data_IF_756537682930
#
_entry.id   IF_756537682930
#
_cell.length_a   1.000
_cell.length_b   1.000
_cell.length_c   1.000
_cell.angle_alpha   90.00
_cell.angle_beta   90.00
_cell.angle_gamma   90.00
#
_symmetry.space_group_name_H-M   'P 1'
#
loop_
_entity.id
_entity.type
_entity.pdbx_description
1 polymer ?
#
# COMPACT_ATOMS: atom_id res chain seq x y z
N UNK A 1 30.44 -2.94 -7.16
CA UNK A 1 28.78 -3.34 -6.73
C UNK A 1 28.88 -3.41 -5.01
N UNK A 2 28.29 -2.42 -4.40
CA UNK A 2 28.83 -2.28 -2.88
C UNK A 2 28.20 -3.45 -2.12
N UNK A 3 28.63 -3.88 -1.16
CA UNK A 3 28.58 -4.92 -0.01
C UNK A 3 27.61 -4.58 0.70
N UNK A 4 27.00 -3.38 0.92
CA UNK A 4 25.81 -2.77 2.11
C UNK A 4 23.98 -2.69 1.94
N UNK A 5 23.54 -3.44 2.11
CA UNK A 5 22.50 -3.69 1.89
C UNK A 5 21.35 -2.56 1.99
N UNK A 6 22.49 -1.70 3.48
CA UNK A 6 21.70 -0.84 3.98
C UNK A 6 21.96 0.61 3.61
N UNK A 7 23.06 0.84 2.64
CA UNK A 7 23.14 1.79 1.65
C UNK A 7 22.59 2.47 0.71
N UNK A 8 22.11 0.94 -0.04
CA UNK A 8 21.44 1.11 -1.11
C UNK A 8 19.87 1.33 -0.76
N UNK A 9 19.45 0.85 0.34
CA UNK A 9 17.92 1.06 0.64
C UNK A 9 18.15 2.96 0.96
N UNK A 10 19.01 3.61 1.71
CA UNK A 10 18.79 4.92 1.69
C UNK A 10 18.59 6.15 0.25
N UNK A 11 19.25 5.10 -0.77
CA UNK A 11 19.30 5.61 -2.06
C UNK A 11 17.49 5.91 -2.36
N UNK A 12 17.35 4.87 -2.43
CA UNK A 12 15.65 4.72 -3.01
C UNK A 12 14.63 5.51 -1.88
N UNK A 13 15.03 5.60 -0.60
CA UNK A 13 14.19 6.82 0.49
C UNK A 13 14.73 8.32 -0.32
N UNK A 14 16.16 8.49 -0.84
CA UNK A 14 16.05 9.50 -1.07
C UNK A 14 15.60 10.25 -2.55
N UNK A 15 15.41 9.09 -3.13
CA UNK A 15 15.08 9.39 -4.59
C UNK A 15 13.53 9.93 -4.40
N UNK A 16 12.57 8.84 -3.67
CA UNK A 16 11.28 8.84 -3.06
C UNK A 16 11.06 10.24 -2.60
N UNK A 17 11.84 10.74 -1.83
CA UNK A 17 11.82 11.80 -0.91
C UNK A 17 11.81 13.17 -1.77
N UNK A 18 12.78 13.05 -2.59
CA UNK A 18 13.36 14.34 -3.32
C UNK A 18 12.75 14.68 -4.69
N UNK A 19 11.70 13.34 -5.67
CA UNK A 19 11.20 13.21 -6.60
C UNK A 19 10.53 14.82 -7.13
N UNK A 20 10.83 15.85 -7.83
CA UNK A 20 10.33 16.84 -7.96
C UNK A 20 9.13 17.53 -8.45
N UNK A 21 7.91 16.48 -9.04
CA UNK A 21 6.70 16.83 -9.75
C UNK A 21 5.57 17.19 -8.80
N UNK A 22 5.51 16.92 -7.69
CA UNK A 22 4.27 16.93 -6.48
C UNK A 22 2.52 16.57 -7.06
N UNK A 23 2.99 15.70 -7.79
CA UNK A 23 1.49 14.82 -8.08
C UNK A 23 0.83 14.53 -6.51
N UNK A 24 -0.19 13.61 -6.66
CA UNK A 24 -0.84 12.89 -5.41
C UNK A 24 -0.43 12.15 -5.11
N UNK A 25 0.53 11.38 -6.34
CA UNK A 25 0.69 9.76 -6.52
C UNK A 25 2.87 10.17 -5.29
N UNK A 26 2.71 11.11 -6.10
CA UNK A 26 4.28 11.46 -5.76
C UNK A 26 4.72 12.01 -4.16
N UNK A 27 3.08 12.92 -3.95
CA UNK A 27 3.17 13.27 -2.80
C UNK A 27 3.06 12.12 -1.51
N UNK A 28 1.68 11.01 -1.85
CA UNK A 28 1.94 10.02 -1.38
C UNK A 28 3.08 9.18 -1.34
N UNK A 29 3.81 8.91 -2.22
CA UNK A 29 4.97 7.85 -2.24
C UNK A 29 6.09 8.31 -1.48
N UNK A 30 6.30 9.70 -1.33
CA UNK A 30 7.43 10.14 -0.48
C UNK A 30 6.74 10.06 1.26
N UNK A 31 5.41 9.85 1.29
CA UNK A 31 5.04 9.78 2.92
C UNK A 31 5.50 8.53 3.43
N UNK A 32 5.54 7.61 2.47
CA UNK A 32 5.10 5.88 3.06
C UNK A 32 6.72 5.47 3.44
N UNK A 33 8.01 6.02 2.92
CA UNK A 33 8.96 6.14 3.79
C UNK A 33 9.33 5.90 5.21
N UNK A 34 8.20 6.90 5.68
CA UNK A 34 8.33 7.67 7.02
C UNK A 34 7.44 6.73 7.40
N UNK A 35 6.47 6.45 6.98
CA UNK A 35 5.68 4.90 8.19
C UNK A 35 6.78 4.03 8.24
N UNK A 36 6.87 4.02 6.92
CA UNK A 36 7.99 2.10 6.84
C UNK A 36 9.40 2.20 7.59
N UNK A 37 10.26 3.64 7.87
CA UNK A 37 11.03 3.82 9.40
C UNK A 37 10.35 3.93 10.54
N UNK A 38 8.91 3.39 11.03
CA UNK A 38 8.78 3.04 12.33
C UNK A 38 8.40 1.31 12.16
N UNK A 39 8.83 0.79 11.37
CA UNK A 39 8.63 -0.37 11.69
C UNK A 39 10.26 -1.22 11.43
N UNK A 40 11.02 -0.22 12.07
CA UNK A 40 12.53 -0.60 11.85
C UNK A 40 13.33 0.37 13.39
N UNK A 41 14.29 -0.45 13.45
CA UNK A 41 15.28 0.47 14.60
C UNK A 41 15.59 1.98 14.30
N UNK A 42 15.95 3.03 15.13
CA UNK A 42 15.90 4.17 14.85
C UNK A 42 16.99 4.48 13.51
N UNK A 43 16.83 5.54 12.97
CA UNK A 43 18.42 5.19 12.06
C UNK A 43 18.84 4.35 10.71
N UNK A 44 17.45 3.47 10.50
CA UNK A 44 17.70 2.62 9.61
C UNK A 44 17.35 2.82 8.13
N UNK A 45 16.16 3.77 8.36
CA UNK A 45 16.06 4.17 6.79
C UNK A 45 16.12 5.02 6.60
N UNK A 46 16.02 6.51 7.83
CA UNK A 46 16.07 7.60 7.63
C UNK A 46 17.40 8.19 8.70
N UNK A 47 18.62 8.43 7.25
CA UNK A 47 19.95 8.72 8.32
C UNK A 47 19.67 10.14 9.13
N UNK A 48 20.04 10.70 9.96
CA UNK A 48 20.15 11.53 10.94
C UNK A 48 20.37 13.23 10.47
N UNK A 49 21.22 12.56 9.36
CA UNK A 49 21.57 13.70 8.57
C UNK A 49 21.58 13.40 6.84
N UNK A 50 20.17 14.18 6.34
CA UNK A 50 19.37 14.04 5.25
C UNK A 50 20.92 15.22 3.75
N UNK A 51 21.30 14.05 3.14
CA UNK A 51 22.74 14.59 2.79
C UNK A 51 22.03 15.70 1.35
N UNK A 52 21.47 16.77 1.41
CA UNK A 52 21.49 17.97 1.26
C UNK A 52 21.88 19.28 1.74
N UNK A 53 22.62 20.19 1.22
CA UNK A 53 23.46 21.19 2.19
C UNK A 53 21.88 22.06 2.54
N UNK A 54 21.47 21.69 3.58
CA UNK A 54 20.58 22.91 4.49
C UNK A 54 21.09 22.81 5.69
N UNK A 55 21.22 24.72 5.75
CA UNK A 55 21.45 24.77 7.26
C UNK A 55 21.52 24.39 8.11
N UNK A 56 22.53 23.85 8.97
CA UNK A 56 22.44 23.46 10.79
C UNK A 56 21.34 23.78 11.34
N UNK A 57 20.35 22.99 11.01
CA UNK A 57 18.91 23.14 11.85
C UNK A 57 18.62 21.42 12.30
N UNK A 58 18.02 21.02 13.08
CA UNK A 58 17.28 20.12 13.64
C UNK A 58 16.61 19.03 12.39
N UNK A 59 17.12 18.36 11.93
CA UNK A 59 16.37 17.23 11.23
C UNK A 59 14.60 17.36 11.39
N UNK A 60 14.06 17.35 10.09
CA UNK A 60 12.58 17.55 10.45
C UNK A 60 11.88 16.11 11.17
N UNK A 61 11.15 16.60 12.63
CA UNK A 61 10.51 15.45 12.72
C UNK A 61 9.35 14.87 12.04
N UNK A 62 9.64 13.69 12.08
CA UNK A 62 8.88 12.33 10.74
C UNK A 62 7.36 13.34 11.03
N UNK A 63 7.07 13.13 12.24
CA UNK A 63 5.46 13.30 12.42
C UNK A 63 5.38 14.94 11.99
N UNK A 64 5.66 15.94 12.27
CA UNK A 64 6.02 16.92 11.38
C UNK A 64 5.89 17.21 9.78
N UNK A 65 7.02 16.19 9.77
CA UNK A 65 7.01 15.93 7.77
C UNK A 65 5.66 15.63 7.12
N UNK A 66 5.27 14.45 8.03
CA UNK A 66 3.90 13.40 7.92
C UNK A 66 2.54 14.07 7.84
N UNK A 67 2.84 15.13 8.41
CA UNK A 67 1.29 16.45 8.54
C UNK A 67 1.28 17.59 7.57
N UNK A 68 2.28 17.98 7.40
CA UNK A 68 2.79 18.36 6.15
C UNK A 68 2.50 17.88 5.03
N UNK A 69 2.74 16.70 4.61
CA UNK A 69 2.56 15.84 3.31
C UNK A 69 0.90 15.80 3.11
N UNK A 70 0.22 15.39 4.81
CA UNK A 70 -1.04 15.11 4.93
C UNK A 70 -1.73 16.42 4.64
N UNK A 71 -1.68 17.89 4.84
CA UNK A 71 -2.55 18.87 4.58
C UNK A 71 -1.93 19.08 3.36
N UNK A 72 -1.28 19.24 2.61
CA UNK A 72 -1.14 18.82 1.15
C UNK A 72 -1.84 18.25 0.67
N UNK A 73 -2.23 16.85 0.60
CA UNK A 73 -3.26 16.47 0.26
C UNK A 73 -4.47 16.60 0.38
N UNK A 74 -4.64 16.58 2.01
CA UNK A 74 -6.45 17.47 2.06
C UNK A 74 -6.43 19.13 1.30
N UNK A 75 -5.79 19.73 0.87
CA UNK A 75 -6.06 20.81 0.09
C UNK A 75 -6.24 20.19 -1.57
N UNK A 76 -6.06 19.01 -2.00
CA UNK A 76 -6.30 18.57 -3.13
C UNK A 76 -7.29 18.11 -3.14
N UNK A 77 -8.01 17.77 -2.11
CA UNK A 77 -9.34 17.32 -2.33
C UNK A 77 -10.85 17.41 -2.76
N UNK A 78 -11.21 17.30 -3.88
CA UNK A 78 -12.55 17.25 -4.20
C UNK A 78 -13.59 17.64 -3.47
N UNK A 79 -14.58 18.09 -3.81
CA UNK A 79 -16.08 18.35 -3.07
C UNK A 79 -17.17 16.79 -2.91
N UNK A 80 -16.45 16.29 -3.81
CA UNK A 80 -16.89 14.53 -3.96
C UNK A 80 -16.13 13.75 -3.09
N UNK A 81 -15.09 14.37 -2.24
CA UNK A 81 -14.19 13.32 -1.48
C UNK A 81 -12.46 12.82 -2.31
N UNK A 82 -13.07 12.79 -3.51
CA UNK A 82 -11.85 12.16 -4.22
C UNK A 82 -10.76 12.68 -4.72
N UNK A 83 -9.64 12.75 -5.06
CA UNK A 83 -8.81 13.38 -5.66
C UNK A 83 -8.03 12.94 -7.19
N UNK A 84 -7.92 14.03 -7.98
CA UNK A 84 -6.84 13.57 -9.03
C UNK A 84 -5.55 13.58 -8.80
N UNK A 85 -4.62 13.81 -9.72
CA UNK A 85 -3.45 13.79 -10.33
C UNK A 85 -3.17 14.88 -9.64
N UNK A 86 -3.22 15.99 -9.96
CA UNK A 86 -2.62 17.28 -9.74
C UNK A 86 -2.82 18.44 -8.12
N UNK A 87 -4.09 18.78 -8.57
CA UNK A 87 -5.04 19.28 -7.48
C UNK A 87 -6.80 19.21 -7.77
N UNK A 88 -7.52 19.94 -6.79
CA UNK A 88 -8.61 19.94 -6.35
C UNK A 88 -9.81 20.13 -8.32
N UNK A 89 -8.78 20.97 -8.99
CA UNK A 89 -10.23 20.71 -10.01
C UNK A 89 -9.64 19.83 -11.47
N UNK A 90 -8.93 18.85 -11.26
CA UNK A 90 -7.94 17.27 -11.89
C UNK A 90 -9.57 16.48 -11.80
N UNK A 91 -9.73 16.02 -13.00
CA UNK A 91 -10.62 14.97 -12.66
C UNK A 91 -10.14 14.09 -11.96
N UNK A 92 -11.70 13.21 -10.58
CA UNK A 92 -11.32 12.33 -10.14
C UNK A 92 -10.73 11.63 -10.66
N UNK A 93 -9.40 11.12 -10.10
CA UNK A 93 -8.48 9.43 -10.29
C UNK A 93 -8.99 8.33 -8.89
N UNK A 94 -9.67 7.38 -9.56
CA UNK A 94 -10.06 6.48 -8.43
C UNK A 94 -8.76 5.92 -7.89
N UNK A 95 -7.49 5.58 -8.73
CA UNK A 95 -6.35 5.13 -8.00
C UNK A 95 -5.70 6.45 -7.49
N UNK A 96 -5.69 7.24 -7.38
CA UNK A 96 -5.53 8.60 -7.01
C UNK A 96 -6.06 8.51 -5.40
N UNK A 97 -6.82 8.49 -5.23
CA UNK A 97 -8.20 8.76 -4.25
C UNK A 97 -7.87 7.41 -3.43
N UNK A 98 -7.43 6.22 -4.51
CA UNK A 98 -7.53 4.56 -3.37
C UNK A 98 -6.01 4.75 -2.75
N UNK A 99 -4.60 5.52 -3.73
CA UNK A 99 -3.71 5.86 -2.61
C UNK A 99 -3.58 6.29 -1.56
N UNK A 100 -4.05 7.94 -1.76
CA UNK A 100 -4.21 8.59 -0.02
C UNK A 100 -5.02 7.97 0.86
N UNK A 101 -6.40 7.25 0.11
CA UNK A 101 -6.49 6.40 1.26
C UNK A 101 -5.95 4.95 2.25
N UNK A 102 -5.00 4.39 0.63
CA UNK A 102 -3.88 3.33 1.28
C UNK A 102 -2.78 3.77 2.35
N UNK A 103 -2.25 5.42 2.52
CA UNK A 103 -1.77 6.12 3.36
C UNK A 103 -2.58 6.73 4.58
N UNK A 104 -3.66 6.73 4.09
CA UNK A 104 -4.79 7.28 5.29
C UNK A 104 -4.77 5.64 6.84
N UNK A 105 -5.44 4.66 5.37
CA UNK A 105 -5.08 3.26 6.35
C UNK A 105 -3.98 3.13 7.32
N UNK A 106 -2.25 3.23 6.64
CA UNK A 106 -1.88 3.01 7.60
C UNK A 106 -1.45 3.70 8.76
N UNK A 107 -1.77 5.29 8.52
CA UNK A 107 -1.83 6.56 9.78
C UNK A 107 -3.15 5.40 10.63
N UNK A 108 -3.95 5.21 10.17
CA UNK A 108 -5.09 4.65 11.25
C UNK A 108 -4.49 3.69 12.14
N UNK A 109 -3.22 2.62 11.51
CA UNK A 109 -3.03 1.76 12.41
C UNK A 109 -1.80 1.95 13.41
N UNK A 110 -0.95 3.23 13.24
CA UNK A 110 0.26 2.97 13.78
C UNK A 110 -0.48 4.68 14.68
N UNK A 111 -0.56 4.18 15.94
CA UNK A 111 -0.76 4.80 17.18
C UNK A 111 -0.08 6.13 17.64
N UNK A 112 1.17 5.93 16.83
CA UNK A 112 1.98 7.94 16.71
C UNK A 112 1.34 8.80 15.66
N UNK A 113 1.36 7.88 14.68
CA UNK A 113 0.41 8.55 13.66
C UNK A 113 -0.77 9.22 13.11
N UNK A 114 -1.57 8.39 13.55
CA UNK A 114 -2.98 8.32 14.11
C UNK A 114 -3.10 9.50 13.94
N UNK A 115 -2.98 10.45 15.29
CA UNK A 115 -3.26 11.86 15.82
C UNK A 115 -2.98 12.84 14.59
N UNK A 116 -2.72 12.08 13.29
CA UNK A 116 -2.74 13.65 12.41
C UNK A 116 -3.93 13.37 11.52
N UNK A 117 -4.59 12.12 11.47
CA UNK A 117 -5.80 11.82 11.28
C UNK A 117 -7.22 12.34 12.06
N UNK A 118 -6.65 12.44 13.62
CA UNK A 118 -7.39 12.69 14.18
C UNK A 118 -8.18 14.52 14.39
N UNK A 119 -7.27 15.27 13.53
CA UNK A 119 -7.05 16.69 13.57
C UNK A 119 -8.95 17.16 12.91
N UNK A 120 -9.53 18.19 13.41
CA UNK A 120 -10.44 18.16 12.73
C UNK A 120 -10.69 18.30 11.29
N UNK A 121 -10.13 19.04 10.95
CA UNK A 121 -10.08 19.31 8.83
C UNK A 121 -9.62 17.78 8.32
N UNK A 122 -8.96 16.95 9.07
CA UNK A 122 -8.51 15.66 8.43
C UNK A 122 -9.29 14.91 8.58
N UNK A 123 -10.31 14.80 9.51
CA UNK A 123 -11.44 13.88 10.20
C UNK A 123 -12.50 13.68 8.57
N UNK A 124 -12.48 15.61 8.91
CA UNK A 124 -13.97 15.73 7.95
C UNK A 124 -13.67 14.81 6.43
N UNK A 125 -11.90 14.98 6.23
CA UNK A 125 -11.77 14.88 4.84
C UNK A 125 -11.82 13.15 4.70
N UNK A 126 -10.91 12.38 5.74
CA UNK A 126 -11.10 11.08 5.98
C UNK A 126 -12.75 10.18 5.76
N UNK A 127 -13.82 10.94 6.47
CA UNK A 127 -14.89 10.94 6.10
C UNK A 127 -15.26 10.81 5.11
N UNK A 128 -15.15 11.92 3.99
CA UNK A 128 -15.50 12.28 2.71
C UNK A 128 -15.03 11.04 1.61
N UNK A 129 -13.54 10.99 1.83
CA UNK A 129 -12.97 9.63 1.37
C UNK A 129 -13.05 8.22 1.37
N UNK A 130 -13.65 8.10 2.59
CA UNK A 130 -14.71 6.92 2.83
C UNK A 130 -15.66 6.69 2.11
N UNK A 131 -16.82 7.61 2.15
CA UNK A 131 -17.82 7.72 1.45
C UNK A 131 -17.64 7.69 0.01
N UNK A 132 -16.92 8.47 -0.67
CA UNK A 132 -16.43 8.05 -1.98
C UNK A 132 -15.91 7.01 -2.77
N UNK A 133 -15.03 5.91 -1.66
CA UNK A 133 -14.49 4.86 -1.73
C UNK A 133 -15.62 3.81 -1.64
N UNK A 134 -16.45 4.09 -0.98
CA UNK A 134 -17.41 3.32 -0.33
C UNK A 134 -18.73 3.40 -1.43
N UNK A 135 -19.08 4.28 -2.05
CA UNK A 135 -19.88 4.39 -2.96
C UNK A 135 -19.49 3.81 -4.11
N UNK A 136 -18.22 4.24 -5.21
CA UNK A 136 -17.50 3.85 -6.16
C UNK A 136 -17.32 2.32 -5.95
N UNK A 137 -16.79 1.91 -5.54
CA UNK A 137 -16.21 0.30 -4.88
C UNK A 137 -16.84 -0.57 -4.39
N UNK A 138 -17.83 -0.41 -3.68
CA UNK A 138 -18.30 -1.00 -2.49
C UNK A 138 -19.91 -1.31 -2.98
N UNK A 139 -20.47 0.08 -2.70
CA UNK A 139 -22.46 -0.04 -2.68
C UNK A 139 -22.62 -0.33 -4.95
N UNK A 140 -21.89 0.67 -5.29
CA UNK A 140 -22.17 0.95 -6.91
C UNK A 140 -21.60 -0.15 -7.69
N UNK A 141 -20.92 -1.26 -6.82
CA UNK A 141 -20.06 -1.73 -7.71
C UNK A 141 -20.73 -3.20 -8.98
N UNK A 142 -21.83 -2.85 -9.27
CA UNK A 142 -22.64 -3.04 -10.30
C UNK A 142 -22.74 -2.38 -11.44
N UNK A 143 -22.15 -1.16 -11.08
CA UNK A 143 -21.75 -0.28 -12.44
C UNK A 143 -20.40 0.25 -12.76
N UNK A 144 -20.06 -0.54 -13.89
CA UNK A 144 -18.26 -0.02 -14.45
C UNK A 144 -18.69 1.03 -14.98
N UNK A 145 -17.47 1.73 -14.29
CA UNK A 145 -17.74 3.34 -14.30
C UNK A 145 -17.08 3.86 -15.07
N UNK A 146 -17.71 4.91 -15.65
CA UNK A 146 -17.47 5.80 -16.91
C UNK A 146 -16.09 5.64 -17.51
N UNK A 147 -15.18 5.66 -16.72
CA UNK A 147 -13.56 5.74 -17.07
C UNK A 147 -13.17 4.26 -17.42
N UNK A 148 -13.68 3.14 -17.23
CA UNK A 148 -13.90 1.99 -17.45
C UNK A 148 -13.53 1.67 -19.31
N UNK A 149 -14.24 2.37 -19.94
CA UNK A 149 -14.14 2.50 -21.65
C UNK A 149 -15.45 1.14 -21.59
N UNK A 150 -15.59 1.16 -23.29
CA UNK A 150 -16.74 0.11 -23.72
C UNK A 150 -15.47 -1.22 -23.95
N UNK A 151 -15.90 -2.27 -23.43
CA UNK A 151 -14.68 -3.37 -23.04
C UNK A 151 -13.93 -3.64 -22.00
N UNK A 152 -13.36 -2.71 -21.25
CA UNK A 152 -12.73 -2.95 -20.30
C UNK A 152 -12.72 -3.50 -18.78
N UNK A 153 -14.13 -3.84 -19.09
CA UNK A 153 -14.54 -3.61 -17.76
C UNK A 153 -14.33 -4.88 -16.80
N UNK A 154 -12.98 -5.69 -16.90
CA UNK A 154 -12.56 -6.18 -15.38
C UNK A 154 -11.58 -6.15 -14.59
N UNK A 155 -10.14 -6.53 -15.12
CA UNK A 155 -8.96 -6.45 -14.29
C UNK A 155 -8.95 -4.98 -13.48
N UNK A 156 -8.63 -4.01 -14.03
CA UNK A 156 -8.39 -2.73 -13.07
C UNK A 156 -9.45 -2.71 -12.48
N UNK A 157 -10.51 -2.30 -12.78
CA UNK A 157 -11.73 -1.99 -11.75
C UNK A 157 -11.71 -3.12 -10.71
N UNK A 158 -11.77 -4.81 -11.08
CA UNK A 158 -11.71 -5.37 -9.97
C UNK A 158 -10.37 -5.27 -8.92
N UNK A 159 -9.34 -4.57 -9.75
CA UNK A 159 -8.53 -4.55 -8.68
C UNK A 159 -8.46 -3.07 -7.92
N UNK A 160 -9.33 -2.20 -8.16
CA UNK A 160 -8.99 -1.27 -7.54
C UNK A 160 -10.02 -1.07 -6.77
N UNK A 161 -11.21 -2.36 -6.49
CA UNK A 161 -12.07 -2.72 -5.80
C UNK A 161 -11.00 -3.68 -4.78
N UNK A 162 -10.55 -4.18 -5.13
CA UNK A 162 -9.49 -5.18 -3.91
C UNK A 162 -8.55 -3.90 -2.92
N UNK A 163 -8.55 -2.98 -3.77
CA UNK A 163 -7.53 -1.80 -3.38
C UNK A 163 -8.18 -1.10 -1.68
N UNK A 164 -9.35 -1.20 -2.53
CA UNK A 164 -10.65 -0.33 -1.44
C UNK A 164 -10.89 -1.35 -0.41
N UNK A 165 -11.36 -2.41 -0.74
CA UNK A 165 -11.49 -3.40 0.27
C UNK A 165 -10.32 -3.61 1.26
N UNK A 166 -9.33 -3.83 0.41
CA UNK A 166 -8.17 -3.30 1.74
C UNK A 166 -7.82 -2.53 2.81
N UNK A 167 -8.13 -1.20 1.96
CA UNK A 167 -7.66 -0.07 2.93
C UNK A 167 -8.95 0.73 4.00
N UNK A 168 -10.33 0.53 2.97
CA UNK A 168 -11.64 1.15 3.82
C UNK A 168 -11.55 0.40 5.16
N UNK A 169 -11.60 -0.73 5.21
CA UNK A 169 -11.94 -1.28 6.98
C UNK A 169 -10.83 -0.54 7.69
N UNK A 170 -10.02 0.15 7.69
CA UNK A 170 -9.08 0.80 8.47
C UNK A 170 -9.39 2.07 8.99
N UNK A 171 -10.32 2.63 8.02
CA UNK A 171 -10.82 3.90 8.14
C UNK A 171 -11.97 3.97 8.98
N UNK A 172 -13.22 2.87 9.27
CA UNK A 172 -13.82 2.34 9.85
C UNK A 172 -14.37 3.29 11.43
N UNK A 173 -12.74 3.48 11.93
CA UNK A 173 -12.87 3.91 13.25
C UNK A 173 -13.50 5.56 13.49
N UNK A 174 -12.83 6.02 11.87
CA UNK A 174 -13.78 7.52 11.79
C UNK A 174 -14.69 7.71 11.31
N UNK A 175 -15.23 6.57 11.10
CA UNK A 175 -16.81 7.52 10.73
C UNK A 175 -17.70 6.72 12.39
N UNK A 176 -18.91 7.59 12.18
CA UNK A 176 -19.59 7.70 13.24
C UNK A 176 -20.15 6.44 13.74
N UNK A 177 -20.22 6.04 15.09
CA UNK A 177 -19.79 5.18 15.85
C UNK A 177 -21.26 3.98 15.14
N UNK A 178 -22.86 4.59 15.23
CA UNK A 178 -23.84 3.79 14.63
C UNK A 178 -23.84 3.80 13.59
N UNK A 179 -22.75 3.68 12.18
CA UNK A 179 -22.41 3.42 10.94
C UNK A 179 -21.41 2.55 11.18
N UNK A 180 -20.91 2.34 11.81
CA UNK A 180 -19.28 1.55 11.71
C UNK A 180 -19.89 -0.24 11.55
N UNK A 181 -20.80 -0.74 12.16
CA UNK A 181 -21.49 -1.48 12.08
C UNK A 181 -21.95 -2.34 10.69
N UNK A 182 -22.89 -1.24 10.17
CA UNK A 182 -23.25 -1.03 9.19
C UNK A 182 -22.18 -1.43 7.48
N UNK A 183 -21.03 -0.29 7.72
CA UNK A 183 -20.42 0.08 6.71
C UNK A 183 -19.44 -1.62 6.79
N UNK A 184 -19.38 -1.87 7.96
CA UNK A 184 -18.07 -3.12 8.63
C UNK A 184 -19.21 -4.76 7.56
N UNK A 185 -20.27 -4.16 7.69
CA UNK A 185 -20.93 -5.82 6.91
C UNK A 185 -20.84 -5.35 5.70
N UNK A 186 -21.00 -4.19 5.12
CA UNK A 186 -21.00 -3.85 3.85
C UNK A 186 -19.84 -4.19 3.08
N UNK A 187 -18.58 -4.33 3.66
CA UNK A 187 -17.06 -4.37 3.43
C UNK A 187 -17.37 -5.68 3.36
N UNK A 188 -17.68 -6.34 4.15
CA UNK A 188 -17.32 -7.91 4.31
C UNK A 188 -18.18 -8.22 3.15
N UNK A 189 -19.54 -8.18 2.80
CA UNK A 189 -20.12 -8.74 1.74
C UNK A 189 -19.98 -8.47 0.51
N UNK A 190 -19.01 -7.00 0.13
CA UNK A 190 -18.62 -6.99 -0.97
C UNK A 190 -16.70 -7.79 -1.35
N UNK A 191 -16.78 -7.97 0.33
CA UNK A 191 -15.35 -8.75 -0.38
C UNK A 191 -15.40 -10.15 -0.16
N UNK A 192 -16.46 -11.22 0.24
CA UNK A 192 -17.00 -12.02 -0.05
C UNK A 192 -17.63 -12.25 -1.69
N UNK A 193 -18.00 -11.38 -2.04
CA UNK A 193 -18.51 -11.30 -3.40
C UNK A 193 -17.26 -11.25 -4.31
N UNK A 194 -16.43 -10.31 -4.48
CA UNK A 194 -15.34 -10.43 -5.03
C UNK A 194 -14.46 -12.00 -4.39
N UNK A 195 -14.41 -12.24 -3.91
CA UNK A 195 -14.14 -13.42 -3.27
C UNK A 195 -14.34 -14.90 -4.24
N UNK A 196 -15.32 -14.83 -4.32
CA UNK A 196 -16.33 -15.33 -4.63
C UNK A 196 -16.23 -15.60 -6.71
N UNK A 197 -16.43 -14.18 -6.92
CA UNK A 197 -16.04 -13.97 -8.63
C UNK A 197 -14.78 -14.88 -8.46
N UNK A 198 -13.40 -14.11 -8.03
CA UNK A 198 -12.18 -14.53 -7.99
C UNK A 198 -12.26 -16.55 -8.02
N UNK A 199 -12.62 -16.86 -7.43
CA UNK A 199 -12.55 -18.30 -7.18
C UNK A 199 -13.02 -18.92 -8.62
N UNK A 200 -14.21 -18.48 -9.16
CA UNK A 200 -14.73 -18.81 -10.40
C UNK A 200 -13.82 -18.60 -11.46
N UNK A 201 -13.61 -17.08 -11.45
CA UNK A 201 -12.59 -16.98 -12.46
C UNK A 201 -11.00 -16.42 -12.09
N UNK A 202 -9.97 -17.32 -11.56
CA UNK A 202 -8.39 -17.19 -10.95
C UNK A 202 -7.86 -15.73 -11.24
N UNK A 203 -8.16 -15.69 -12.95
CA UNK A 203 -7.15 -14.84 -13.51
C UNK A 203 -7.65 -13.27 -13.83
N UNK A 204 -8.93 -13.05 -12.93
CA UNK A 204 -9.42 -12.12 -12.77
C UNK A 204 -8.54 -10.63 -11.86
N UNK A 205 -7.91 -11.11 -11.34
CA UNK A 205 -7.16 -10.54 -10.06
C UNK A 205 -5.83 -10.61 -10.92
N UNK A 206 -5.20 -9.62 -10.96
CA UNK A 206 -3.65 -10.11 -10.70
C UNK A 206 -2.94 -10.09 -9.29
N UNK A 207 -1.96 -10.77 -9.27
CA UNK A 207 -1.33 -10.71 -8.14
C UNK A 207 -1.03 -9.83 -6.94
N UNK A 208 -0.98 -8.82 -7.21
CA UNK A 208 -1.18 -7.56 -6.16
C UNK A 208 -2.53 -7.26 -6.14
N UNK A 209 -3.92 -6.94 -6.94
CA UNK A 209 -5.05 -7.50 -6.36
C UNK A 209 -5.29 -8.82 -5.74
N UNK A 210 -4.70 -9.50 -5.77
CA UNK A 210 -5.55 -10.67 -5.06
C UNK A 210 -4.26 -10.54 -3.48
N UNK A 211 -3.39 -9.97 -3.50
CA UNK A 211 -2.61 -9.84 -2.20
C UNK A 211 -3.69 -8.78 -1.49
N UNK A 212 -4.10 -8.00 -1.96
CA UNK A 212 -4.93 -6.72 -1.44
C UNK A 212 -6.36 -6.92 -0.87
N UNK A 213 -7.16 -8.43 -1.73
CA UNK A 213 -8.24 -8.82 -1.27
C UNK A 213 -7.95 -9.82 -0.39
N UNK A 214 -6.68 -10.42 0.14
CA UNK A 214 -6.10 -11.65 0.90
C UNK A 214 -5.98 -10.54 1.91
N UNK A 215 -5.51 -9.44 2.16
CA UNK A 215 -5.44 -8.74 3.40
C UNK A 215 -6.94 -8.26 3.94
N UNK A 216 -7.42 -7.49 2.62
CA UNK A 216 -8.84 -6.99 3.30
C UNK A 216 -9.73 -8.36 3.96
N UNK A 217 -9.87 -9.29 3.39
CA UNK A 217 -10.38 -10.30 4.02
C UNK A 217 -9.81 -10.40 5.50
N UNK A 218 -8.58 -10.82 5.54
CA UNK A 218 -8.58 -10.57 7.15
C UNK A 218 -8.75 -10.10 7.77
N UNK A 219 -8.27 -8.31 7.55
CA UNK A 219 -9.24 -7.38 8.48
C UNK A 219 -10.51 -7.68 8.57
N UNK A 220 -11.20 -7.54 8.03
CA UNK A 220 -12.68 -7.68 7.58
C UNK A 220 -13.13 -9.44 8.60
N UNK A 221 -12.16 -10.13 9.09
CA UNK A 221 -12.35 -11.49 9.86
C UNK A 221 -12.93 -12.72 9.14
N UNK A 222 -12.81 -12.73 7.40
CA UNK A 222 -12.73 -13.37 6.69
C UNK A 222 -11.99 -14.53 6.40
N UNK A 223 -11.48 -15.22 7.82
CA UNK A 223 -10.48 -16.11 7.58
C UNK A 223 -9.82 -16.93 6.94
N UNK A 224 -10.80 -17.73 6.83
CA UNK A 224 -10.74 -18.93 5.67
C UNK A 224 -10.83 -18.22 4.32
N UNK A 225 -11.42 -17.39 3.66
CA UNK A 225 -11.39 -16.65 2.39
C UNK A 225 -9.93 -16.58 2.48
N UNK A 226 -9.14 -15.59 3.43
CA UNK A 226 -8.04 -14.90 3.63
C UNK A 226 -7.12 -15.80 3.62
N UNK A 227 -6.75 -17.16 3.64
CA UNK A 227 -5.85 -18.37 3.96
C UNK A 227 -6.54 -18.71 2.58
N UNK A 228 -7.25 -19.02 2.34
CA UNK A 228 -6.99 -19.46 0.71
C UNK A 228 -6.97 -18.41 -0.39
N UNK A 229 -6.90 -17.10 -0.31
CA UNK A 229 -6.63 -16.06 -1.21
C UNK A 229 -4.68 -16.02 -1.19
N UNK A 230 -4.21 -16.00 0.41
CA UNK A 230 -2.71 -16.38 0.52
C UNK A 230 -2.60 -17.55 -0.09
N UNK A 231 -3.08 -18.70 -0.17
CA UNK A 231 -2.56 -19.74 -0.39
C UNK A 231 -2.80 -20.05 -2.23
N UNK A 232 -3.20 -19.45 -2.56
CA UNK A 232 -3.30 -19.18 -4.13
C UNK A 232 -2.42 -18.01 -4.69
N UNK A 233 -2.12 -16.97 -3.72
CA UNK A 233 -1.22 -15.80 -3.90
C UNK A 233 0.70 -16.93 -3.88
N UNK A 234 0.29 -17.55 -2.82
CA UNK A 234 1.36 -18.34 -2.71
C UNK A 234 2.57 -19.22 -3.64
N UNK A 235 1.05 -19.50 -4.29
CA UNK A 235 1.20 -21.20 -5.47
C UNK A 235 1.73 -20.22 -6.81
N UNK A 236 1.37 -18.68 -6.59
CA UNK A 236 2.05 -17.80 -7.96
C UNK A 236 3.45 -17.13 -7.84
N UNK A 237 3.93 -17.34 -6.69
CA UNK A 237 5.30 -17.22 -6.45
C UNK A 237 6.29 -18.54 -6.75
N UNK A 238 7.08 -17.77 -7.68
CA UNK A 238 7.98 -18.82 -8.34
C UNK A 238 9.13 -18.83 -7.49
N UNK A 239 9.96 -19.56 -6.78
CA UNK A 239 11.16 -19.54 -6.15
C UNK A 239 12.51 -20.23 -6.89
N UNK A 240 13.38 -19.45 -6.88
CA UNK A 240 14.41 -19.49 -7.84
C UNK A 240 16.26 -20.52 -7.18
N UNK A 241 16.82 -21.32 -7.82
CA UNK A 241 17.35 -21.94 -7.20
C UNK A 241 18.47 -21.78 -6.37
N UNK A 242 18.46 -19.90 -6.59
CA UNK A 242 19.80 -19.03 -5.80
C UNK A 242 18.92 -18.81 -4.43
N UNK A 243 18.05 -19.42 -4.09
CA UNK A 243 17.00 -18.91 -2.90
C UNK A 243 16.47 -17.55 -2.59
N UNK A 244 16.30 -17.29 -3.49
CA UNK A 244 15.04 -15.58 -4.32
C UNK A 244 13.45 -16.46 -4.62
N UNK A 245 12.71 -15.45 -4.60
CA UNK A 245 11.35 -15.49 -5.36
C UNK A 245 11.31 -14.40 -5.73
N UNK A 246 10.40 -14.07 -7.11
CA UNK A 246 8.93 -13.80 -7.50
C UNK A 246 7.93 -13.57 -7.85
N UNK A 247 7.24 -13.61 -7.89
CA UNK A 247 5.55 -13.04 -8.36
C UNK A 247 5.80 -13.40 -9.65
N UNK A 248 5.27 -14.53 -10.33
CA UNK A 248 4.54 -14.81 -11.85
C UNK A 248 3.36 -14.04 -11.90
N UNK A 249 3.32 -13.07 -12.85
CA UNK A 249 2.25 -12.13 -13.36
C UNK A 249 1.55 -12.72 -14.80
N UNK A 250 0.83 -12.83 -14.73
CA UNK A 250 -0.45 -12.87 -15.97
C UNK A 250 -0.53 -11.51 -16.77
N UNK A 251 0.14 -11.67 -17.80
CA UNK A 251 0.34 -10.37 -18.68
C UNK A 251 -0.85 -9.82 -19.69
N UNK A 252 -2.22 -10.68 -19.27
CA UNK A 252 -3.49 -10.22 -19.65
C UNK A 252 -4.13 -9.04 -19.13
N UNK A 253 -3.62 -8.41 -17.92
CA UNK A 253 -4.61 -7.25 -17.66
C UNK A 253 -3.19 -6.22 -16.98
N UNK A 254 -1.85 -6.73 -17.36
CA UNK A 254 -0.79 -5.42 -17.23
C UNK A 254 -1.04 -3.95 -18.20
N UNK A 255 -1.05 -4.09 -19.30
CA UNK A 255 -0.85 -2.73 -20.12
C UNK A 255 -2.18 -2.04 -19.46
N UNK A 256 -3.65 -2.26 -19.45
CA UNK A 256 -4.26 -1.03 -18.87
C UNK A 256 -4.25 -0.67 -16.84
N UNK A 257 -3.52 -1.90 -16.58
CA UNK A 257 -3.05 -2.19 -15.60
C UNK A 257 -2.40 -0.60 -14.91
N UNK A 258 -0.92 -0.86 -15.51
CA UNK A 258 0.19 -0.41 -15.86
C UNK A 258 -0.31 1.66 -16.24
N UNK A 259 -1.30 1.91 -17.40
CA UNK A 259 -1.83 2.77 -17.31
C UNK A 259 -2.56 3.62 -16.42
N UNK A 260 -3.76 3.04 -15.25
CA UNK A 260 -4.73 3.20 -14.63
C UNK A 260 -4.15 3.33 -13.62
N UNK A 261 -3.26 2.82 -12.78
CA UNK A 261 -3.11 2.21 -11.26
C UNK A 261 -1.74 2.37 -10.98
N UNK A 262 -0.48 2.72 -12.53
CA UNK A 262 0.79 2.64 -12.43
C UNK A 262 1.42 1.50 -11.82
N UNK A 263 0.62 0.51 -12.21
CA UNK A 263 1.37 -0.89 -11.84
C UNK A 263 3.12 -1.63 -12.64
N UNK A 264 3.44 -2.44 -11.09
CA UNK A 264 4.61 -3.12 -12.24
C UNK A 264 4.68 -4.12 -11.23
N UNK A 265 5.89 -5.05 -11.59
CA UNK A 265 5.81 -6.23 -11.17
C UNK A 265 6.52 -6.41 -10.12
N UNK A 266 7.48 -4.89 -9.71
CA UNK A 266 8.37 -4.96 -8.38
C UNK A 266 6.77 -4.23 -7.49
N UNK A 267 6.01 -4.11 -7.61
CA UNK A 267 4.59 -3.82 -6.27
C UNK A 267 4.14 -5.21 -6.73
N UNK A 268 3.57 -5.86 -7.51
CA UNK A 268 2.87 -6.85 -7.27
C UNK A 268 4.10 -8.10 -5.55
N UNK A 269 5.15 -8.09 -6.48
CA UNK A 269 6.51 -8.86 -5.28
C UNK A 269 6.21 -8.12 -3.73
N UNK A 270 6.15 -6.97 -4.16
CA UNK A 270 6.00 -6.08 -2.41
C UNK A 270 4.70 -6.41 -1.78
N UNK A 271 3.70 -6.36 -2.75
CA UNK A 271 2.00 -6.86 -2.00
C UNK A 271 1.97 -7.92 -1.76
N UNK A 272 2.81 -9.19 -2.60
CA UNK A 272 2.77 -10.78 -2.44
C UNK A 272 3.60 -10.47 -0.89
N UNK A 273 5.32 -10.01 -0.76
CA UNK A 273 5.31 -9.91 0.36
C UNK A 273 4.38 -9.34 2.07
N UNK A 274 3.91 -8.26 1.97
CA UNK A 274 2.90 -7.89 2.50
C UNK A 274 2.16 -8.83 3.11
N UNK A 275 0.88 -9.09 2.26
CA UNK A 275 -0.03 -10.26 2.74
C UNK A 275 0.44 -11.72 3.05
N UNK A 276 1.53 -11.82 2.55
CA UNK A 276 2.16 -13.36 2.65
C UNK A 276 2.78 -13.30 4.11
N UNK A 277 3.72 -12.28 4.27
CA UNK A 277 4.02 -11.94 5.67
C UNK A 277 3.11 -11.46 6.46
N UNK A 278 1.70 -11.15 6.55
CA UNK A 278 0.31 -10.93 7.34
C UNK A 278 -0.17 -12.21 7.99
N UNK A 279 -0.33 -13.04 6.81
CA UNK A 279 -1.49 -14.25 6.49
C UNK A 279 -0.93 -15.49 6.82
N UNK A 280 0.44 -15.49 6.42
CA UNK A 280 1.34 -17.07 6.43
C UNK A 280 1.70 -17.49 8.21
N UNK A 281 2.16 -18.16 8.74
CA UNK A 281 2.72 -18.93 9.98
C UNK A 281 4.47 -18.09 9.81
N UNK A 282 4.79 -17.23 10.93
CA UNK A 282 6.08 -16.80 10.79
C UNK A 282 7.21 -17.42 10.41
N UNK A 283 7.21 -18.93 10.72
CA UNK A 283 7.84 -19.97 10.49
C UNK A 283 8.45 -20.02 8.37
N UNK A 284 7.34 -19.24 7.80
CA UNK A 284 7.30 -19.52 6.32
C UNK A 284 8.61 -19.30 5.14
N UNK A 285 8.93 -19.70 5.13
CA UNK A 285 10.51 -19.09 4.22
C UNK A 285 9.88 -18.39 2.87
N UNK A 286 8.38 -18.34 2.30
CA UNK A 286 8.68 -17.54 0.90
C UNK A 286 8.41 -16.38 1.51
N UNK A 287 7.54 -16.04 2.31
CA UNK A 287 8.16 -14.06 2.74
C UNK A 287 9.74 -13.66 2.50
N UNK A 288 10.76 -14.93 3.54
CA UNK A 288 11.74 -14.35 3.35
C UNK A 288 12.62 -14.16 1.85
N UNK A 289 12.22 -15.26 0.97
CA UNK A 289 12.32 -15.65 -0.48
C UNK A 289 12.03 -14.26 -1.17
N UNK A 290 10.71 -13.92 -1.18
CA UNK A 290 10.22 -13.00 -1.66
C UNK A 290 11.42 -11.16 -1.46
N UNK A 291 11.48 -10.83 -0.19
CA UNK A 291 11.69 -9.82 0.09
C UNK A 291 13.16 -10.09 -0.50
N UNK A 292 14.18 -11.24 -0.43
CA UNK A 292 15.12 -11.38 -0.67
C UNK A 292 15.60 -10.97 -2.70
N UNK A 293 14.10 -11.54 -3.37
CA UNK A 293 14.06 -11.11 -4.92
C UNK A 293 13.88 -9.36 -5.04
N UNK A 294 13.01 -9.14 -3.70
CA UNK A 294 12.77 -7.52 -4.22
C UNK A 294 14.48 -7.15 -4.01
N UNK A 295 15.50 -7.18 -3.13
CA UNK A 295 16.70 -6.70 -2.47
C UNK A 295 17.35 -7.39 -4.12
N UNK A 296 16.95 -8.10 -4.88
CA UNK A 296 18.02 -9.24 -5.79
C UNK A 296 17.34 -7.95 -7.65
N UNK A 297 16.25 -7.72 -7.53
CA UNK A 297 15.77 -6.99 -9.06
C UNK A 297 15.83 -5.47 -8.99
N UNK A 298 17.01 -4.88 -7.72
CA UNK A 298 16.94 -3.46 -7.65
C UNK A 298 18.03 -3.23 -9.22
N UNK A 299 18.14 -2.11 -9.73
CA UNK A 299 18.23 -1.40 -10.86
C UNK A 299 19.02 -0.20 -10.54
N UNK A 300 20.19 0.46 -9.98
CA UNK A 300 20.99 1.60 -9.44
C UNK A 300 20.18 1.64 -8.01
N UNK A 301 19.92 1.49 -7.16
CA UNK A 301 18.92 1.28 -6.42
C UNK A 301 17.30 1.27 -6.07
N UNK A 302 17.26 1.34 -7.23
CA UNK A 302 15.40 1.35 -7.68
C UNK A 302 15.11 0.10 -8.08
N UNK A 303 13.60 0.54 -7.96
CA UNK A 303 12.32 -0.65 -8.47
C UNK A 303 11.87 -0.06 -9.52
N UNK A 304 12.45 1.04 -10.62
CA UNK A 304 11.82 1.65 -11.99
C UNK A 304 11.12 3.46 -11.28
N UNK A 305 10.03 3.10 -10.08
CA UNK A 305 9.23 4.09 -10.19
C UNK A 305 8.96 4.87 -8.97
N UNK A 306 8.50 5.82 -8.47
CA UNK A 306 8.33 6.45 -7.50
C UNK A 306 7.02 5.41 -6.35
N UNK A 307 6.60 5.27 -6.86
CA UNK A 307 5.06 3.90 -6.21
C UNK A 307 5.79 2.82 -6.13
N UNK A 308 6.70 2.14 -7.13
CA UNK A 308 7.07 0.90 -6.81
C UNK A 308 8.22 1.24 -5.76
N UNK A 309 9.12 2.00 -5.59
CA UNK A 309 9.65 2.25 -4.46
C UNK A 309 9.54 2.07 -3.57
N UNK A 310 8.43 3.13 -3.20
CA UNK A 310 7.27 3.15 -1.99
C UNK A 310 6.97 2.05 -1.40
N UNK A 311 6.44 1.27 -2.36
CA UNK A 311 5.66 0.04 -1.80
C UNK A 311 6.46 -1.32 -1.67
N UNK A 312 8.27 -1.18 -2.39
CA UNK A 312 9.17 -1.91 -1.98
C UNK A 312 10.07 -1.90 -0.62
N UNK A 313 9.61 -0.62 -0.32
CA UNK A 313 10.25 0.24 0.90
C UNK A 313 9.97 -0.32 2.19
N UNK A 314 8.66 0.03 2.37
CA UNK A 314 6.92 -0.53 3.23
C UNK A 314 6.92 -1.47 3.66
N UNK A 315 7.16 -2.70 2.13
CA UNK A 315 6.93 -4.13 2.34
C UNK A 315 8.35 -4.42 3.35
N UNK A 316 9.10 -4.30 2.67
CA UNK A 316 10.41 -4.98 3.61
C UNK A 316 10.28 -4.44 4.65
N UNK A 317 10.15 -3.09 5.19
CA UNK A 317 10.40 -2.66 6.53
C UNK A 317 9.29 -3.14 7.07
N UNK A 318 8.14 -3.34 7.11
CA UNK A 318 7.26 -4.29 7.66
C UNK A 318 8.01 -5.41 7.67
N UNK A 319 8.34 -5.93 7.01
CA UNK A 319 9.03 -7.43 7.15
C UNK A 319 10.11 -7.60 7.67
N UNK A 320 11.14 -6.84 7.91
CA UNK A 320 12.24 -7.00 8.70
C UNK A 320 11.93 -6.55 9.94
N UNK A 321 10.92 -5.50 10.52
CA UNK A 321 11.00 -4.58 11.75
C UNK A 321 9.87 -6.28 12.37
N UNK A 322 8.43 -6.81 11.67
CA UNK A 322 8.12 -8.01 12.79
C UNK A 322 9.49 -8.74 13.11
N UNK A 323 10.43 -9.14 12.40
CA UNK A 323 11.37 -10.05 12.63
C UNK A 323 12.34 -9.44 13.66
N UNK A 324 12.67 -8.49 14.07
CA UNK A 324 14.35 -7.74 14.75
C UNK A 324 13.10 -7.69 16.12
N UNK A 325 11.72 -7.32 16.49
CA UNK A 325 11.49 -7.29 17.17
C UNK A 325 11.68 -8.80 18.36
N UNK A 326 11.86 -9.66 17.73
CA UNK A 326 12.13 -10.84 18.47
C UNK A 326 13.76 -11.46 18.47
N UNK A 327 14.47 -10.47 18.31
CA UNK A 327 16.16 -10.60 19.27
C UNK A 327 16.03 -10.52 20.31
N UNK A 328 15.70 -10.58 21.66
CA UNK A 328 16.24 -10.48 22.99
C UNK A 328 17.26 -9.83 22.82
N UNK A 329 17.68 -9.05 23.78
CA UNK A 329 19.21 -8.41 24.39
C UNK A 329 20.07 -9.71 24.29
N UNK A 330 21.34 -10.14 23.48
CA UNK A 330 22.04 -10.47 23.73
C UNK A 330 22.42 -10.44 24.84
N UNK A 331 22.69 -10.88 26.10
CA UNK A 331 23.07 -11.18 27.27
C UNK A 331 24.54 -10.71 27.25
N UNK A 332 25.54 -10.05 27.38
CA UNK A 332 26.77 -10.18 27.57
C UNK A 332 27.48 -11.37 28.05
N UNK A 333 28.00 -11.97 27.25
CA UNK A 333 29.39 -12.87 27.66
C UNK A 333 30.67 -12.09 27.60
#
# INVERSE_FOLDING_TARGET
ASTQPGLELLEAVRYVRTYPFGCVEQTVSSLLPLVAARSLPAGALLPADGGGRRKAGRAPDPHEEMSRGWLSLLRRQRPDGAWGFWDRRSEASPYCTLYVAHLAGLLAEDAALRQVLEAEDSSAAVGRLFSYGLETFVTDASVEPAWAGPGGGGGPVLSLRAMALRVLPALLRFQRPALRRKWEAELARAAEELFGRWKEAPGILSAEALAWLAIGLGRLQLAEAAAQAAAALASRCVVQSEGWAEVAEDYGTRHFAELVMLHSSARSDAAALEALSALLPREAELPRRLAAGLLRRRARGHWGSTSADAAVLLALARHFGAMSLREPDCSPR
#
